data_IF_227765693244
#
_entry.id   IF_227765693244
#
_cell.length_a   1.000
_cell.length_b   1.000
_cell.length_c   1.000
_cell.angle_alpha   90.00
_cell.angle_beta   90.00
_cell.angle_gamma   90.00
#
_symmetry.space_group_name_H-M   'P 1'
#
loop_
_entity.id
_entity.type
_entity.pdbx_description
1 polymer ?
#
# COMPACT_ATOMS: atom_id res chain seq x y z
N UNK A 1 1.95 -2.12 6.55
CA UNK A 1 1.33 -1.99 4.97
C UNK A 1 1.57 -3.60 4.38
N UNK A 2 2.68 -3.91 4.39
CA UNK A 2 2.61 -5.04 3.41
C UNK A 2 1.82 -6.61 4.19
N UNK A 3 2.58 -6.62 5.83
CA UNK A 3 1.76 -7.86 6.56
C UNK A 3 0.00 -6.91 5.87
N UNK A 4 -0.42 -5.56 6.35
CA UNK A 4 -1.70 -5.28 6.52
C UNK A 4 -2.40 -6.06 4.90
N UNK A 5 -1.72 -5.84 3.69
CA UNK A 5 -2.40 -6.46 2.47
C UNK A 5 -2.10 -7.94 2.38
N UNK A 6 -1.02 -8.56 3.24
CA UNK A 6 -1.54 -10.26 3.05
C UNK A 6 -2.16 -10.27 3.94
N UNK A 7 -2.62 -9.74 4.96
CA UNK A 7 -3.79 -10.10 5.89
C UNK A 7 -5.26 -10.16 5.43
N UNK A 8 -5.40 -8.89 4.51
CA UNK A 8 -6.74 -8.62 3.51
C UNK A 8 -6.45 -9.78 2.35
N UNK A 9 -5.52 -10.34 1.58
CA UNK A 9 -4.99 -11.31 1.22
C UNK A 9 -5.61 -12.49 1.38
N UNK A 10 -5.27 -13.22 2.84
CA UNK A 10 -5.49 -14.14 3.28
C UNK A 10 -7.07 -14.44 3.79
N UNK A 11 -7.73 -12.68 3.90
CA UNK A 11 -9.04 -13.16 4.47
C UNK A 11 -9.94 -13.20 2.73
N UNK A 12 -10.05 -13.16 2.13
CA UNK A 12 -10.00 -13.08 0.30
C UNK A 12 -10.60 -11.76 0.62
N UNK A 13 -10.35 -10.30 1.26
CA UNK A 13 -11.03 -9.03 0.89
C UNK A 13 -10.90 -8.58 0.02
N UNK A 14 -11.73 -7.65 -1.39
CA UNK A 14 -11.64 -7.47 -1.90
C UNK A 14 -12.14 -5.73 -2.11
N UNK A 15 -11.51 -5.06 -2.90
CA UNK A 15 -11.81 -3.68 -3.44
C UNK A 15 -11.90 -3.01 -2.02
N UNK A 16 -10.47 -2.89 -1.54
CA UNK A 16 -10.52 -2.39 0.31
C UNK A 16 -10.19 -0.74 -0.34
N UNK A 17 -10.23 -0.04 0.52
CA UNK A 17 -9.73 0.97 0.91
C UNK A 17 -8.25 0.89 1.93
N UNK A 18 -7.15 1.19 2.00
CA UNK A 18 -6.24 1.27 2.12
C UNK A 18 -5.79 2.93 2.55
N UNK A 19 -5.75 2.82 4.17
CA UNK A 19 -4.95 3.98 4.52
C UNK A 19 -3.79 3.69 5.62
N UNK A 20 -3.19 4.91 5.45
CA UNK A 20 -1.56 5.25 6.26
C UNK A 20 -1.24 6.31 6.17
N UNK A 21 -0.38 6.29 7.03
CA UNK A 21 0.20 7.67 7.99
C UNK A 21 1.17 7.90 6.94
N UNK A 22 2.04 7.32 6.60
CA UNK A 22 3.27 7.60 5.51
C UNK A 22 2.95 8.20 4.33
N UNK A 23 2.83 9.37 4.01
CA UNK A 23 2.69 10.04 2.73
C UNK A 23 3.31 9.30 1.60
N UNK A 24 4.75 9.24 1.62
CA UNK A 24 5.55 8.56 0.87
C UNK A 24 5.21 7.55 0.49
N UNK A 25 5.14 6.45 1.14
CA UNK A 25 4.77 5.04 1.07
C UNK A 25 3.37 4.73 0.09
N UNK A 26 2.04 5.57 0.87
CA UNK A 26 1.00 5.67 0.09
C UNK A 26 1.68 6.39 -1.33
N UNK A 27 1.87 7.49 -1.59
CA UNK A 27 2.28 8.25 -2.88
C UNK A 27 3.08 7.23 -3.57
N UNK A 28 3.79 6.69 -3.55
CA UNK A 28 4.84 5.70 -4.00
C UNK A 28 4.11 4.40 -4.85
N UNK A 29 3.27 4.12 -3.63
CA UNK A 29 2.30 3.15 -4.26
C UNK A 29 1.34 3.68 -5.73
N UNK A 30 0.28 4.65 -4.97
CA UNK A 30 -0.63 5.10 -5.96
C UNK A 30 -0.20 5.55 -7.27
N UNK A 31 1.28 6.31 -7.46
CA UNK A 31 1.49 6.52 -8.46
C UNK A 31 2.79 5.42 -9.47
N UNK A 32 2.94 4.41 -8.18
CA UNK A 32 2.99 3.09 -9.10
C UNK A 32 4.68 3.32 -9.09
N UNK A 33 5.66 3.99 -8.18
CA UNK A 33 6.50 4.36 -8.52
C UNK A 33 7.57 3.43 -7.37
N UNK A 34 8.97 2.88 -7.88
CA UNK A 34 9.97 2.45 -7.09
C UNK A 34 10.72 3.33 -6.95
N UNK A 35 11.20 2.93 -5.59
CA UNK A 35 12.23 3.63 -4.74
C UNK A 35 13.70 3.49 -5.12
N UNK A 36 14.95 4.12 -4.98
CA UNK A 36 15.98 4.34 -5.70
C UNK A 36 16.67 2.67 -4.49
N UNK A 37 16.23 2.61 -3.85
CA UNK A 37 17.45 1.53 -3.13
C UNK A 37 16.56 -0.04 -3.43
N UNK A 38 17.35 -1.03 -3.78
CA UNK A 38 17.06 -2.24 -3.83
C UNK A 38 15.96 -3.13 -3.02
N UNK A 39 16.37 -3.03 -1.44
CA UNK A 39 15.84 -3.57 -0.71
C UNK A 39 14.33 -2.71 -0.99
N UNK A 40 14.21 -1.61 -0.70
CA UNK A 40 13.25 -1.13 -0.70
C UNK A 40 11.86 -1.23 -2.17
N UNK A 41 12.79 -1.54 -3.06
CA UNK A 41 12.14 -1.74 -4.52
C UNK A 41 11.08 -3.07 -4.40
N UNK A 42 12.41 -4.19 -3.76
CA UNK A 42 12.01 -5.09 -3.62
C UNK A 42 10.47 -5.30 -2.51
N UNK A 43 10.68 -4.59 -1.71
CA UNK A 43 8.99 -4.78 -0.57
C UNK A 43 8.19 -3.77 -1.43
N UNK A 44 8.24 -2.98 -1.71
CA UNK A 44 7.23 -2.18 -2.89
C UNK A 44 6.61 -3.53 -4.09
N UNK A 45 7.66 -3.88 -4.21
CA UNK A 45 6.44 -4.71 -5.59
C UNK A 45 5.93 -5.74 -5.33
N UNK A 46 6.24 -6.31 -3.80
CA UNK A 46 5.07 -7.23 -3.10
C UNK A 46 3.79 -7.02 -2.76
N UNK A 47 4.40 -5.14 -2.43
CA UNK A 47 2.91 -4.37 -1.93
C UNK A 47 1.96 -4.13 -2.79
N UNK A 48 2.90 -3.76 -3.96
CA UNK A 48 1.41 -3.59 -5.73
C UNK A 48 1.33 -4.53 -5.87
N UNK A 49 2.02 -6.05 -5.87
CA UNK A 49 1.33 -7.15 -6.32
C UNK A 49 0.34 -7.86 -5.16
N UNK A 50 0.39 -7.56 -4.36
CA UNK A 50 -0.93 -7.56 -3.61
C UNK A 50 -1.97 -6.60 -3.78
N UNK A 51 -1.47 -5.58 -3.89
CA UNK A 51 -2.84 -4.35 -3.57
C UNK A 51 -3.67 -4.76 -5.05
N UNK A 52 -2.68 -4.98 -6.11
CA UNK A 52 -3.34 -5.37 -7.60
C UNK A 52 -4.37 -6.69 -7.31
N UNK A 53 -3.81 -7.59 -6.54
CA UNK A 53 -4.36 -9.04 -6.62
C UNK A 53 -6.05 -8.74 -5.02
N UNK A 54 -5.87 -8.01 -4.57
CA UNK A 54 -7.02 -7.92 -3.28
C UNK A 54 -7.96 -5.92 -4.10
N UNK A 55 -7.25 -5.79 -5.16
CA UNK A 55 -8.22 -4.58 -6.21
C UNK A 55 -8.27 -3.87 -4.91
N UNK A 56 -7.22 -3.15 -4.45
CA UNK A 56 -7.07 -1.61 -3.66
C UNK A 56 -7.96 -0.54 -4.24
N UNK A 57 -8.85 -0.03 -4.40
CA UNK A 57 -9.80 1.04 -4.75
C UNK A 57 -9.36 2.36 -4.69
N UNK A 58 -9.11 2.64 -3.40
CA UNK A 58 -8.37 4.01 -3.33
C UNK A 58 -7.03 4.14 -2.17
N UNK A 59 -6.36 4.86 -1.82
CA UNK A 59 -5.02 5.21 -1.00
C UNK A 59 -5.32 6.42 -0.69
N UNK A 60 -5.72 6.61 0.69
CA UNK A 60 -5.66 7.44 1.67
C UNK A 60 -4.31 7.46 2.41
N UNK A 61 -3.86 8.97 2.54
CA UNK A 61 -2.74 9.75 3.68
C UNK A 61 -3.50 10.14 4.47
N UNK A 62 -3.19 9.04 6.10
CA UNK A 62 -4.09 9.81 6.70
C UNK A 62 -2.91 10.68 7.31
N UNK A 63 -2.95 12.26 8.04
CA UNK A 63 -2.23 13.00 8.50
C UNK A 63 -2.95 13.09 10.01
N UNK A 64 -1.56 12.39 10.77
CA UNK A 64 -1.96 12.09 12.45
C UNK A 64 -2.49 13.34 13.33
N UNK A 65 -2.44 14.50 12.76
CA UNK A 65 -3.79 15.68 13.48
C UNK A 65 -4.11 16.74 11.97
N UNK A 66 -5.45 16.20 12.08
CA UNK A 66 -6.35 16.97 12.25
C UNK A 66 -7.29 17.31 13.31
N UNK A 67 -6.62 18.36 14.16
CA UNK A 67 -7.27 19.08 15.67
C UNK A 67 -6.26 19.98 15.79
#
# INVERSE_FOLDING_TARGET
>A
LLQLLNRAYELNLREIQVAGDSSVVVRYLRDRRLPKTENLKRLYLKCRRLADRIRVDAWHHIHPNAN
#
